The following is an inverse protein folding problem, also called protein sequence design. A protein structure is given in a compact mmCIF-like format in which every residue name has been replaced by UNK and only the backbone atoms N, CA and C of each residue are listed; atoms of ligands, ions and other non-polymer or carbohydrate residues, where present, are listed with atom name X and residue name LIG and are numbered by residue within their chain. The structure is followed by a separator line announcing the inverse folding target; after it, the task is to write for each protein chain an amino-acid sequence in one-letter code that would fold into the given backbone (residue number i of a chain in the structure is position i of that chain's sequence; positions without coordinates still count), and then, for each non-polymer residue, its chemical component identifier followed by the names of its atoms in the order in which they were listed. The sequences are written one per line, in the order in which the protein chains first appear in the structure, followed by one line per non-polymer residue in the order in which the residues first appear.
data_IF_697056929844
#
_entry.id   IF_697056929844
#
_cell.length_a   1.000
_cell.length_b   1.000
_cell.length_c   1.000
_cell.angle_alpha   90.00
_cell.angle_beta   90.00
_cell.angle_gamma   90.00
#
_symmetry.space_group_name_H-M   'P 1'
#
loop_
_entity.id
_entity.type
_entity.pdbx_description
1 polymer ?
#
# COMPACT_ATOMS: atom_id res chain seq x y z
N UNK A 1 -13.35 -6.58 3.45
CA UNK A 1 -12.98 -7.62 3.90
C UNK A 1 -11.67 -7.91 3.84
N UNK A 2 -10.64 -7.88 4.81
CA UNK A 2 -8.85 -7.85 5.17
C UNK A 2 -8.38 -9.81 4.93
N UNK A 3 -9.36 -10.52 4.76
CA UNK A 3 -8.91 -11.89 4.70
C UNK A 3 -8.88 -11.98 2.75
N UNK A 4 -9.79 -11.65 2.40
CA UNK A 4 -10.56 -11.51 1.24
C UNK A 4 -9.24 -10.45 0.05
N UNK A 5 -8.57 -9.74 0.72
CA UNK A 5 -7.46 -8.93 0.28
C UNK A 5 -6.18 -9.96 0.08
N UNK A 6 -5.91 -10.55 1.50
CA UNK A 6 -4.64 -11.45 1.48
C UNK A 6 -4.88 -12.44 0.70
N UNK A 7 -6.00 -13.40 0.57
CA UNK A 7 -5.80 -14.38 -0.49
C UNK A 7 -5.80 -14.19 -1.94
N UNK A 8 -6.24 -13.15 -2.40
CA UNK A 8 -6.10 -12.23 -3.73
C UNK A 8 -4.32 -12.47 -3.70
N UNK A 9 -3.85 -10.95 -2.75
CA UNK A 9 -2.62 -10.98 -3.25
C UNK A 9 -1.51 -12.17 -3.02
N UNK A 10 -2.15 -13.12 -2.49
CA UNK A 10 -1.20 -14.65 -2.01
C UNK A 10 -1.51 -15.63 -3.49
N UNK A 11 -2.59 -15.46 -4.18
CA UNK A 11 -2.90 -16.08 -5.31
C UNK A 11 -2.03 -15.22 -6.68
N UNK A 12 -2.13 -13.91 -6.36
CA UNK A 12 -0.96 -13.03 -7.14
C UNK A 12 0.25 -12.95 -7.03
N UNK A 13 0.89 -13.96 -6.27
CA UNK A 13 1.96 -14.20 -5.81
C UNK A 13 3.28 -12.82 -4.95
N UNK A 14 2.20 -11.83 -4.51
CA UNK A 14 2.74 -10.51 -4.09
C UNK A 14 3.17 -11.00 -2.78
N UNK A 15 2.24 -11.69 -2.29
CA UNK A 15 2.74 -12.36 -0.68
C UNK A 15 2.61 -14.14 -0.44
N UNK A 16 3.55 -14.16 0.07
CA UNK A 16 3.88 -15.43 1.00
C UNK A 16 3.53 -16.32 2.36
N UNK A 17 2.97 -16.86 2.34
CA UNK A 17 2.79 -17.79 3.95
C UNK A 17 4.26 -17.85 4.20
N UNK A 18 4.53 -17.40 5.61
CA UNK A 18 5.59 -17.45 6.80
C UNK A 18 5.47 -17.83 7.57
N UNK A 19 3.83 -18.98 7.84
CA UNK A 19 4.59 -19.54 9.24
C UNK A 19 3.04 -19.36 9.30
N UNK A 20 2.87 -20.53 10.58
CA UNK A 20 1.12 -20.53 11.84
C UNK A 20 1.68 -20.61 12.56
N UNK A 21 1.30 -19.70 14.15
CA UNK A 21 1.70 -19.78 15.33
C UNK A 21 0.63 -19.45 15.99
N UNK A 22 0.22 -20.29 17.26
CA UNK A 22 -0.49 -20.36 18.02
C UNK A 22 -0.44 -19.04 19.13
N UNK A 23 -0.59 -17.70 19.01
CA UNK A 23 -0.71 -17.18 19.55
C UNK A 23 -1.55 -16.61 21.24
N UNK A 24 -1.50 -16.77 22.17
CA UNK A 24 -2.38 -16.59 23.17
C UNK A 24 -3.78 -17.15 22.76
N UNK A 25 -3.28 -18.83 22.42
CA UNK A 25 -3.99 -19.97 21.91
C UNK A 25 -5.24 -19.46 20.98
N UNK A 26 -4.66 -18.51 19.77
CA UNK A 26 -5.84 -18.15 18.55
C UNK A 26 -4.66 -18.55 17.42
N UNK A 27 -4.95 -19.64 16.45
CA UNK A 27 -3.86 -19.55 15.47
C UNK A 27 -3.66 -17.76 14.52
N UNK A 28 -2.44 -17.91 14.41
CA UNK A 28 -2.23 -16.63 13.92
C UNK A 28 -1.32 -17.07 12.64
N UNK A 29 -1.74 -16.08 11.19
CA UNK A 29 -0.88 -16.40 9.85
C UNK A 29 -0.03 -15.45 9.34
N UNK A 30 0.95 -15.94 9.70
CA UNK A 30 2.04 -14.81 8.80
C UNK A 30 2.54 -14.78 7.62
N UNK A 31 2.83 -13.40 7.04
CA UNK A 31 2.70 -13.30 5.01
C UNK A 31 3.81 -12.19 5.07
N UNK A 32 4.79 -13.11 4.66
CA UNK A 32 5.67 -12.18 3.93
C UNK A 32 5.48 -11.49 2.31
N UNK A 33 6.31 -10.21 2.53
CA UNK A 33 5.98 -9.70 0.87
C UNK A 33 7.06 -10.88 -0.15
N UNK A 34 6.69 -10.92 -1.29
CA UNK A 34 7.84 -11.55 -2.46
C UNK A 34 8.47 -10.40 -2.80
N UNK A 35 9.41 -10.59 -3.37
CA UNK A 35 10.48 -10.16 -4.40
C UNK A 35 9.47 -9.19 -5.47
N UNK A 36 8.63 -10.04 -6.17
CA UNK A 36 7.69 -9.29 -7.06
C UNK A 36 6.38 -8.33 -6.02
N UNK A 37 5.93 -8.46 -4.59
CA UNK A 37 5.19 -7.64 -4.20
C UNK A 37 6.13 -6.41 -3.37
N UNK A 38 7.20 -6.48 -3.04
CA UNK A 38 7.88 -5.46 -3.12
C UNK A 38 8.46 -4.31 -3.97
N UNK A 39 8.45 -5.13 -5.05
CA UNK A 39 8.67 -3.89 -6.63
C UNK A 39 7.03 -3.77 -6.65
N UNK A 40 6.00 -4.46 -6.24
CA UNK A 40 4.55 -3.93 -6.61
C UNK A 40 4.28 -2.45 -5.47
N UNK A 41 4.67 -3.03 -4.66
CA UNK A 41 4.01 -2.14 -2.94
C UNK A 41 5.08 -1.04 -3.52
N UNK A 42 5.97 -0.67 -3.85
CA UNK A 42 6.98 0.15 -4.54
C UNK A 42 7.04 0.99 -5.81
N UNK A 43 6.19 0.51 -6.43
CA UNK A 43 5.79 1.29 -7.32
C UNK A 43 4.10 1.95 -7.33
N UNK A 44 3.78 1.11 -6.51
CA UNK A 44 2.53 1.66 -6.22
C UNK A 44 2.59 2.86 -4.80
N UNK A 45 3.40 2.93 -4.28
CA UNK A 45 3.51 4.29 -3.35
C UNK A 45 4.45 5.31 -4.36
N UNK A 46 5.17 5.02 -5.04
CA UNK A 46 5.45 6.04 -5.98
C UNK A 46 4.37 7.02 -7.10
N UNK A 47 3.36 5.89 -7.16
CA UNK A 47 2.60 6.25 -7.84
C UNK A 47 1.31 7.46 -7.25
N UNK A 48 1.17 6.95 -5.87
CA UNK A 48 0.53 7.27 -5.03
C UNK A 48 1.56 8.96 -4.59
N UNK A 49 2.66 8.86 -4.47
CA UNK A 49 3.41 10.35 -4.64
C UNK A 49 3.47 11.30 -5.49
N UNK A 50 3.37 10.52 -6.83
CA UNK A 50 3.30 11.60 -7.84
C UNK A 50 1.53 12.11 -7.98
N UNK A 51 0.88 11.58 -7.94
CA UNK A 51 -0.51 12.18 -7.39
C UNK A 51 -0.66 13.05 -6.66
N UNK A 52 0.07 12.83 -5.45
CA UNK A 52 -0.09 13.65 -4.15
C UNK A 52 0.34 15.15 -4.24
N UNK A 53 1.47 15.06 -5.19
CA UNK A 53 2.76 16.10 -5.54
C UNK A 53 1.76 16.70 -6.45
N UNK A 54 1.25 16.44 -7.50
CA UNK A 54 -0.47 17.37 -8.91
C UNK A 54 -0.95 18.41 -7.89
N UNK A 55 -1.43 17.18 -6.44
CA UNK A 55 -2.63 18.07 -6.02
C UNK A 55 -2.11 19.10 -4.80
N UNK A 56 -0.81 19.00 -4.43
CA UNK A 56 -0.19 19.56 -3.54
C UNK A 56 0.56 20.91 -4.08
N UNK A 57 1.18 21.14 -5.55
CA UNK A 57 1.36 22.36 -6.24
C UNK A 57 0.26 22.92 -6.92
N UNK A 58 -0.91 22.27 -7.41
CA UNK A 58 -2.04 22.93 -7.22
C UNK A 58 -2.62 23.73 -5.77
N UNK A 59 -2.98 22.73 -4.41
CA UNK A 59 -2.88 24.27 -4.26
C UNK A 59 -2.19 25.37 -2.98
N UNK A 60 -1.08 24.97 -3.75
CA UNK A 60 -0.42 26.18 -3.32
C UNK A 60 -0.81 27.47 -3.59
N UNK A 61 -0.76 28.65 -2.86
CA UNK A 61 -1.51 29.61 -3.36
C UNK A 61 -1.11 30.75 -3.53
N UNK A 62 -0.78 30.72 -5.12
CA UNK A 62 0.48 31.72 -6.30
C UNK A 62 -0.22 31.74 -6.80
N UNK A 63 -1.58 32.32 -6.93
CA UNK A 63 -2.04 32.49 -8.34
C UNK A 63 -3.62 32.94 -8.15
N UNK A 64 -3.96 33.76 -7.30
CA UNK A 64 -5.66 34.62 -7.15
C UNK A 64 -6.06 34.27 -5.74
N UNK A 65 -5.31 36.16 -5.60
CA UNK A 65 -5.90 37.04 -4.92
C UNK A 65 -5.27 38.55 -4.20
N UNK A 66 -5.18 39.36 -5.71
CA UNK A 66 -5.05 40.61 -5.57
C UNK A 66 -6.02 41.42 -5.80
N UNK A 67 -6.62 41.79 -4.50
CA UNK A 67 -7.56 43.10 -4.93
C UNK A 67 -6.73 44.54 -5.28
N UNK A 68 -7.20 45.09 -5.99
CA UNK A 68 -6.84 46.86 -5.83
C UNK A 68 -7.44 47.32 -4.41
#
# INVERSE_FOLDING_TARGET
MLYGALDRLAGDGLIAVDGEETVQGRPRRYYRLTEDGHRAVTREAARMEQAARVVMDRASPAAGIAPA
#
